data_IF_617897685094
#
_entry.id   IF_617897685094
#
_cell.length_a   1.000
_cell.length_b   1.000
_cell.length_c   1.000
_cell.angle_alpha   90.00
_cell.angle_beta   90.00
_cell.angle_gamma   90.00
#
_symmetry.space_group_name_H-M   'P 1'
#
loop_
_entity.id
_entity.type
_entity.pdbx_description
1 polymer ?
#
# COMPACT_ATOMS: atom_id res chain seq x y z
N UNK A 1 6.70 13.06 19.11
CA UNK A 1 6.97 13.39 17.95
C UNK A 1 7.27 14.84 17.47
N UNK A 2 8.27 15.72 16.72
CA UNK A 2 8.10 16.64 16.26
C UNK A 2 7.35 16.83 14.85
N UNK A 3 6.98 18.16 14.33
CA UNK A 3 5.99 18.02 13.34
C UNK A 3 7.82 17.68 11.92
N UNK A 4 9.06 17.51 12.17
CA UNK A 4 9.52 17.59 10.93
C UNK A 4 10.12 15.88 11.26
N UNK A 5 9.88 15.26 12.63
CA UNK A 5 9.91 13.57 12.60
C UNK A 5 8.77 13.13 11.90
N UNK A 6 7.71 13.89 11.79
CA UNK A 6 6.50 13.17 10.81
C UNK A 6 6.51 13.67 9.20
N UNK A 7 6.73 14.56 9.22
CA UNK A 7 7.19 15.21 7.82
C UNK A 7 8.22 14.25 6.81
N UNK A 8 9.54 13.99 8.25
CA UNK A 8 10.53 12.60 7.60
C UNK A 8 9.87 11.18 7.44
N UNK A 9 9.18 11.32 8.94
CA UNK A 9 8.55 9.63 8.08
C UNK A 9 7.79 9.37 6.83
N UNK A 10 6.60 10.16 6.71
CA UNK A 10 6.05 10.24 5.18
C UNK A 10 6.52 10.31 4.12
N UNK A 11 7.93 11.46 4.45
CA UNK A 11 8.59 11.61 2.67
C UNK A 11 9.59 9.84 2.12
N UNK A 12 9.64 9.76 4.05
CA UNK A 12 10.86 7.95 3.89
C UNK A 12 9.67 7.06 3.07
N UNK A 13 8.04 6.88 3.39
CA UNK A 13 7.37 6.01 2.81
C UNK A 13 7.41 5.90 1.25
N UNK A 14 7.41 7.37 0.92
CA UNK A 14 6.62 8.06 -0.21
C UNK A 14 8.34 7.74 -0.86
N UNK A 15 9.73 8.23 -0.35
CA UNK A 15 10.64 7.53 -1.71
C UNK A 15 11.20 5.90 -1.27
N UNK A 16 10.59 5.60 -0.12
CA UNK A 16 10.73 4.25 -0.20
C UNK A 16 9.87 3.06 -1.73
N UNK A 17 8.54 3.86 -1.90
CA UNK A 17 7.56 3.09 -2.82
C UNK A 17 8.86 3.58 -4.02
N UNK A 18 8.80 5.26 -3.87
CA UNK A 18 9.33 5.48 -5.85
C UNK A 18 10.80 4.87 -5.68
N UNK A 19 11.16 4.35 -4.87
CA UNK A 19 12.79 3.94 -5.35
C UNK A 19 13.12 2.01 -5.60
N UNK A 20 11.51 1.23 -5.13
CA UNK A 20 10.98 0.32 -5.20
C UNK A 20 10.91 0.16 -6.88
N UNK A 21 9.99 0.87 -7.63
CA UNK A 21 9.70 1.12 -8.62
C UNK A 21 10.90 0.99 -9.41
N UNK A 22 11.79 2.26 -9.36
CA UNK A 22 13.16 2.56 -10.08
C UNK A 22 14.05 1.02 -10.09
N UNK A 23 13.96 0.13 -9.12
CA UNK A 23 15.07 -0.65 -9.02
C UNK A 23 14.16 -2.26 -9.93
N UNK A 24 13.20 -1.71 -9.78
CA UNK A 24 12.34 -3.09 -10.28
C UNK A 24 12.57 -2.60 -11.93
N UNK A 25 12.64 -1.66 -12.42
CA UNK A 25 13.16 -1.57 -13.95
C UNK A 25 14.34 -1.66 -14.42
N UNK A 26 15.13 -1.08 -13.13
CA UNK A 26 16.30 -1.25 -13.17
C UNK A 26 16.77 -3.14 -13.64
N UNK A 27 16.18 -3.91 -12.83
CA UNK A 27 16.48 -5.13 -12.76
C UNK A 27 16.03 -5.94 -14.20
N UNK A 28 14.88 -5.08 -14.61
CA UNK A 28 14.20 -5.87 -15.77
C UNK A 28 14.70 -5.12 -16.86
N UNK A 29 15.98 -4.41 -17.04
CA UNK A 29 16.60 -4.01 -17.83
C UNK A 29 15.98 -2.47 -18.98
N UNK A 30 15.09 -1.82 -18.17
CA UNK A 30 13.51 -0.95 -18.85
C UNK A 30 14.46 0.34 -18.01
N UNK A 31 16.03 0.36 -18.55
CA UNK A 31 16.79 1.66 -18.28
C UNK A 31 16.12 3.05 -18.20
N UNK A 32 14.98 2.87 -19.70
CA UNK A 32 14.21 4.31 -19.69
C UNK A 32 13.25 4.69 -18.75
N UNK A 33 12.27 3.62 -18.28
CA UNK A 33 11.63 3.75 -17.46
C UNK A 33 12.25 4.44 -15.81
N UNK A 34 13.09 3.42 -15.07
CA UNK A 34 14.12 3.26 -14.30
C UNK A 34 14.41 4.64 -14.02
N UNK A 35 14.90 5.01 -15.22
CA UNK A 35 15.68 6.42 -15.03
C UNK A 35 14.07 7.73 -15.22
N UNK A 36 13.37 7.31 -15.44
CA UNK A 36 12.18 8.57 -15.24
C UNK A 36 11.63 9.04 -13.67
N UNK A 37 12.02 7.73 -12.74
CA UNK A 37 11.64 7.80 -11.13
C UNK A 37 13.20 8.50 -10.46
N UNK A 38 14.42 8.52 -11.31
CA UNK A 38 15.01 9.09 -10.53
C UNK A 38 15.25 10.57 -10.20
N UNK A 39 14.69 11.44 -11.18
CA UNK A 39 14.45 13.01 -10.07
C UNK A 39 13.22 12.84 -9.23
N UNK A 40 12.58 12.08 -9.15
CA UNK A 40 11.82 12.17 -7.86
C UNK A 40 13.00 11.69 -6.47
N UNK A 41 13.31 10.43 -6.81
CA UNK A 41 14.02 9.66 -5.96
C UNK A 41 15.06 10.58 -5.29
N UNK A 42 15.96 11.38 -5.86
CA UNK A 42 16.81 12.43 -6.18
C UNK A 42 16.07 13.62 -4.99
N UNK A 43 14.98 13.83 -5.47
CA UNK A 43 14.51 15.18 -4.86
C UNK A 43 14.00 14.74 -3.60
N UNK A 44 13.10 13.69 -3.12
CA UNK A 44 13.08 13.29 -1.70
C UNK A 44 14.17 12.85 -0.77
N UNK A 45 15.00 11.99 -1.75
CA UNK A 45 16.53 11.54 -1.22
C UNK A 45 16.80 12.83 -0.40
N UNK A 46 17.03 13.73 -1.21
CA UNK A 46 17.59 15.61 -0.72
C UNK A 46 16.96 15.67 1.10
N UNK A 47 15.92 15.61 0.77
CA UNK A 47 14.59 15.83 1.96
C UNK A 47 14.99 15.06 3.38
N UNK A 48 15.13 14.08 2.92
CA UNK A 48 15.41 13.00 3.73
C UNK A 48 16.67 13.22 4.71
N UNK A 49 17.98 13.11 3.93
CA UNK A 49 19.11 13.35 4.29
C UNK A 49 19.11 15.15 4.79
N UNK A 50 18.63 16.05 4.57
CA UNK A 50 18.28 17.17 4.75
C UNK A 50 17.89 17.04 6.48
N UNK A 51 16.64 16.42 6.32
CA UNK A 51 15.53 16.17 7.95
C UNK A 51 16.60 15.41 8.65
N UNK A 52 17.46 14.30 8.60
CA UNK A 52 18.25 13.53 9.17
C UNK A 52 18.91 14.70 10.21
N UNK A 53 20.83 15.20 8.85
CA UNK A 53 21.02 15.94 9.63
C UNK A 53 20.90 17.15 10.32
N UNK A 54 19.33 17.47 10.09
CA UNK A 54 18.77 18.53 11.15
C UNK A 54 18.62 18.17 12.69
N UNK A 55 18.04 16.56 12.33
CA UNK A 55 17.82 16.18 13.91
C UNK A 55 18.83 14.86 14.10
N UNK A 56 20.29 15.25 13.71
CA UNK A 56 21.45 14.81 14.24
C UNK A 56 21.31 13.87 15.46
N UNK A 57 20.87 14.57 16.59
CA UNK A 57 21.18 14.07 18.00
C UNK A 57 19.93 12.78 18.34
N UNK A 58 18.58 13.29 17.26
CA UNK A 58 17.17 12.25 17.21
C UNK A 58 18.17 10.99 16.23
N UNK A 59 18.68 11.05 15.49
CA UNK A 59 19.19 9.89 14.49
C UNK A 59 21.20 9.84 14.43
N UNK A 60 21.26 9.58 15.89
CA UNK A 60 22.43 9.76 16.71
C UNK A 60 23.40 8.04 15.92
N UNK A 61 22.58 7.30 15.82
CA UNK A 61 23.11 5.70 15.36
C UNK A 61 22.80 6.18 13.35
N UNK A 62 23.10 7.07 12.96
CA UNK A 62 23.06 6.83 11.60
C UNK A 62 24.45 7.96 11.26
N UNK A 63 25.38 6.89 10.94
CA UNK A 63 26.93 7.62 10.53
C UNK A 63 26.74 8.26 9.29
N UNK A 64 27.13 9.41 9.74
CA UNK A 64 27.45 10.84 8.09
C UNK A 64 28.39 10.34 7.10
N UNK A 65 29.33 9.66 7.84
CA UNK A 65 30.26 9.24 6.58
C UNK A 65 29.77 8.01 5.88
N UNK A 66 29.32 7.15 6.23
CA UNK A 66 28.64 5.80 5.65
C UNK A 66 27.20 6.32 4.91
N UNK A 67 26.59 7.66 5.09
CA UNK A 67 25.60 8.05 4.15
C UNK A 67 26.29 8.79 2.95
N UNK A 68 27.51 9.94 3.14
CA UNK A 68 28.19 10.61 2.44
C UNK A 68 28.95 9.60 1.36
N UNK A 69 29.28 8.03 1.71
CA UNK A 69 29.86 7.01 1.16
C UNK A 69 28.94 6.55 0.09
N UNK A 70 27.57 6.48 0.51
CA UNK A 70 26.16 5.71 -0.01
C UNK A 70 26.19 6.66 -1.16
N UNK A 71 26.06 8.12 -0.95
CA UNK A 71 25.65 9.05 -1.90
C UNK A 71 26.13 9.24 -3.15
N UNK A 72 28.01 9.34 -2.45
CA UNK A 72 29.23 9.11 -3.41
C UNK A 72 28.90 7.98 -4.41
N UNK A 73 28.82 6.85 -3.93
CA UNK A 73 28.45 5.51 -5.37
C UNK A 73 27.37 5.73 -5.62
N UNK A 74 26.24 6.16 -5.61
CA UNK A 74 24.83 6.07 -6.16
C UNK A 74 25.20 7.56 -7.31
N UNK A 75 25.83 8.63 -7.21
CA UNK A 75 26.21 9.54 -7.72
C UNK A 75 27.18 9.07 -9.31
N UNK A 76 28.49 8.00 -8.85
CA UNK A 76 29.55 7.35 -9.26
C UNK A 76 28.64 6.75 -10.23
N UNK A 77 27.64 5.61 -9.59
CA UNK A 77 27.56 4.83 -10.76
C UNK A 77 26.58 5.28 -11.50
N UNK A 78 25.55 6.19 -11.25
CA UNK A 78 24.16 6.62 -12.01
C UNK A 78 25.50 8.00 -13.36
N UNK A 79 26.62 8.38 -12.90
CA UNK A 79 27.49 9.09 -13.79
C UNK A 79 28.18 7.72 -14.81
N UNK A 80 28.81 6.77 -14.68
CA UNK A 80 29.49 5.71 -15.35
C UNK A 80 28.22 4.80 -16.00
N UNK A 81 26.69 5.13 -16.19
CA UNK A 81 25.88 4.61 -16.27
C UNK A 81 25.57 2.84 -16.07
N UNK A 82 26.47 2.60 -14.70
CA UNK A 82 26.05 1.58 -14.51
C UNK A 82 25.20 1.18 -13.55
N UNK A 83 23.93 0.93 -14.34
CA UNK A 83 22.43 0.22 -13.68
C UNK A 83 22.64 -1.09 -13.20
N UNK A 84 23.35 -1.98 -13.01
CA UNK A 84 23.49 -2.74 -12.17
C UNK A 84 23.74 -2.19 -10.63
N UNK A 85 25.22 -1.57 -10.51
CA UNK A 85 25.12 -0.94 -9.72
C UNK A 85 24.63 -0.27 -8.84
N UNK A 86 23.83 0.40 -9.56
CA UNK A 86 23.34 2.01 -9.28
C UNK A 86 21.78 0.86 -8.63
N UNK A 87 21.09 0.17 -9.20
CA UNK A 87 20.19 -0.34 -8.82
C UNK A 87 20.68 -1.56 -7.44
N UNK A 88 21.89 -2.09 -7.02
CA UNK A 88 22.41 -2.20 -5.86
C UNK A 88 22.97 -1.45 -4.81
N UNK A 89 22.94 -0.59 -5.14
CA UNK A 89 23.01 0.61 -4.17
C UNK A 89 21.29 1.13 -3.25
N UNK A 90 20.79 1.12 -4.30
CA UNK A 90 19.71 1.46 -4.44
C UNK A 90 18.59 0.47 -3.37
N UNK A 91 19.12 -0.59 -3.87
CA UNK A 91 18.24 -1.68 -3.08
C UNK A 91 18.87 -2.29 -1.51
N UNK A 92 20.55 -2.54 -1.78
CA UNK A 92 20.87 -3.29 -0.59
C UNK A 92 21.55 -1.88 0.33
N UNK A 93 21.61 -0.39 -0.07
CA UNK A 93 22.16 0.52 1.17
C UNK A 93 20.88 1.67 1.69
N UNK A 94 20.37 2.12 0.36
CA UNK A 94 19.39 2.95 0.17
C UNK A 94 18.22 2.76 0.88
N UNK A 95 17.73 1.66 0.49
CA UNK A 95 16.15 1.39 1.03
C UNK A 95 16.79 0.33 2.54
N UNK A 96 17.43 -0.36 2.52
CA UNK A 96 18.20 -0.31 4.19
C UNK A 96 18.26 0.66 5.46
N UNK A 97 18.85 1.75 4.85
CA UNK A 97 18.86 2.78 5.47
C UNK A 97 17.33 3.59 6.12
N UNK A 98 16.62 3.45 4.88
CA UNK A 98 15.46 4.07 5.05
C UNK A 98 14.28 3.25 5.71
N UNK A 99 14.51 1.97 5.66
CA UNK A 99 13.61 1.23 6.80
C UNK A 99 14.24 1.28 7.73
N UNK A 100 15.47 1.65 7.93
CA UNK A 100 16.44 1.54 9.94
C UNK A 100 15.66 2.79 10.35
N UNK A 101 15.54 3.81 9.48
CA UNK A 101 15.26 5.24 9.44
C UNK A 101 13.31 5.02 10.57
N UNK A 102 13.25 4.42 9.59
CA UNK A 102 11.16 4.12 9.98
C UNK A 102 11.51 3.49 11.37
N UNK A 103 12.23 2.05 11.03
CA UNK A 103 12.17 1.47 12.68
C UNK A 103 12.95 2.27 13.80
N UNK A 104 13.72 3.35 13.66
CA UNK A 104 14.14 4.32 15.10
C UNK A 104 12.97 4.81 15.41
N UNK A 105 12.28 5.64 14.19
CA UNK A 105 11.08 7.00 14.36
C UNK A 105 10.06 5.83 15.51
N UNK A 106 9.30 4.54 14.61
CA UNK A 106 8.43 3.98 15.33
C UNK A 106 8.83 3.82 16.95
N UNK A 107 9.98 3.24 16.54
CA UNK A 107 10.92 2.97 18.24
C UNK A 107 10.84 3.87 19.14
N UNK A 108 10.94 5.08 19.04
CA UNK A 108 11.15 6.44 19.68
C UNK A 108 9.26 7.29 19.59
N UNK A 109 9.04 7.22 18.93
CA UNK A 109 7.60 8.19 19.21
C UNK A 109 6.14 7.36 19.76
N UNK A 110 6.62 6.03 19.83
CA UNK A 110 5.08 5.43 20.04
C UNK A 110 4.19 5.95 18.87
N UNK A 111 4.62 5.37 17.59
CA UNK A 111 3.72 5.89 16.54
C UNK A 111 2.45 5.54 16.38
N UNK A 112 1.46 6.85 16.75
CA UNK A 112 0.55 6.31 16.68
C UNK A 112 -0.29 6.49 15.48
N UNK A 113 -0.48 5.27 14.55
CA UNK A 113 -0.98 4.69 13.35
C UNK A 113 -2.37 5.42 13.32
N UNK A 114 -2.91 5.09 14.30
CA UNK A 114 -4.84 5.38 14.27
C UNK A 114 -4.94 6.80 14.19
N UNK A 115 -5.86 7.21 13.59
CA UNK A 115 -6.33 8.62 13.68
C UNK A 115 -7.66 8.55 13.60
N UNK A 116 -8.00 8.74 14.94
CA UNK A 116 -9.96 9.13 14.92
C UNK A 116 -10.28 9.84 13.65
N UNK A 117 -9.87 11.22 13.61
CA UNK A 117 -10.35 11.54 12.27
C UNK A 117 -10.44 11.36 11.67
N UNK A 118 -8.61 10.53 10.81
CA UNK A 118 -9.13 9.78 9.76
C UNK A 118 -9.85 9.29 9.28
N UNK A 119 -10.57 8.13 10.46
CA UNK A 119 -10.81 7.15 10.32
C UNK A 119 -12.20 7.65 9.60
N UNK A 120 -12.78 8.56 10.84
CA UNK A 120 -14.38 9.10 10.19
C UNK A 120 -14.38 9.58 8.98
N UNK A 121 -13.54 10.37 8.78
CA UNK A 121 -13.71 10.73 7.33
C UNK A 121 -13.33 9.87 6.18
N UNK A 122 -12.65 9.23 6.40
CA UNK A 122 -12.70 7.75 5.09
C UNK A 122 -13.54 6.79 5.22
N UNK A 123 -14.29 6.83 6.35
CA UNK A 123 -15.78 5.95 6.73
C UNK A 123 -16.73 6.54 5.79
N UNK A 124 -17.06 7.99 5.91
CA UNK A 124 -17.87 9.07 5.59
C UNK A 124 -17.85 8.45 3.64
N UNK A 125 -16.04 9.07 3.17
CA UNK A 125 -16.00 8.17 1.99
C UNK A 125 -16.09 7.55 1.00
N UNK A 126 -15.87 6.48 2.36
CA UNK A 126 -16.11 4.96 1.67
C UNK A 126 -17.95 4.82 1.84
N UNK A 127 -18.33 5.35 3.13
CA UNK A 127 -20.07 5.01 2.40
C UNK A 127 -20.46 5.83 1.16
N UNK A 128 -19.53 6.53 0.84
CA UNK A 128 -20.38 7.23 -0.57
C UNK A 128 -20.04 6.16 -1.92
N UNK A 129 -18.98 5.63 -2.17
CA UNK A 129 -18.18 4.68 -2.66
C UNK A 129 -19.08 3.45 -2.61
N UNK A 130 -19.62 2.51 -1.69
CA UNK A 130 -20.16 1.72 -1.34
C UNK A 130 -21.36 1.72 -2.07
N UNK A 131 -22.02 2.80 -1.66
CA UNK A 131 -23.41 3.43 -2.41
C UNK A 131 -23.61 3.79 -3.65
N UNK A 132 -22.10 3.92 -4.13
CA UNK A 132 -22.37 3.96 -5.87
C UNK A 132 -21.82 2.66 -6.18
N UNK A 133 -21.39 1.94 -5.90
CA UNK A 133 -21.54 0.83 -5.80
C UNK A 133 -22.50 -0.62 -5.73
N UNK A 134 -23.49 0.11 -5.27
CA UNK A 134 -24.75 -0.12 -5.36
C UNK A 134 -24.98 -1.15 -3.67
N UNK A 135 -24.39 -0.62 -2.62
CA UNK A 135 -24.39 -1.04 -1.30
C UNK A 135 -25.51 -0.57 -0.94
N UNK A 136 -26.43 -1.35 -0.43
CA UNK A 136 -27.70 -0.71 0.52
C UNK A 136 -27.40 -0.61 1.76
N UNK A 137 -27.37 1.04 2.70
CA UNK A 137 -27.21 1.10 3.95
C UNK A 137 -25.59 0.94 4.23
N UNK A 138 -24.69 1.23 3.40
CA UNK A 138 -23.15 1.59 3.76
C UNK A 138 -23.03 1.99 5.27
N UNK A 139 -23.76 2.39 5.43
CA UNK A 139 -23.83 3.17 6.89
C UNK A 139 -23.05 2.03 8.16
N UNK A 140 -24.54 0.69 8.05
CA UNK A 140 -24.61 0.12 8.62
C UNK A 140 -23.30 -0.49 8.78
N UNK A 141 -22.53 -1.03 8.51
CA UNK A 141 -21.07 -1.13 8.23
C UNK A 141 -20.15 -0.36 9.48
N UNK A 142 -20.16 0.59 9.18
CA UNK A 142 -19.27 1.37 10.55
C UNK A 142 -20.04 2.17 11.43
N UNK A 143 -21.38 1.48 11.90
CA UNK A 143 -21.76 1.66 13.11
C UNK A 143 -21.51 1.21 14.22
N UNK A 144 -20.79 -0.21 14.30
CA UNK A 144 -19.89 -0.64 15.36
C UNK A 144 -18.69 -0.28 15.39
N UNK A 145 -18.01 0.53 16.06
CA UNK A 145 -16.76 0.82 16.44
C UNK A 145 -15.92 -0.22 16.31
N UNK A 146 -14.48 0.23 15.79
CA UNK A 146 -13.07 -0.52 15.90
C UNK A 146 -12.48 -1.43 17.35
N UNK A 147 -12.77 -2.43 17.76
CA UNK A 147 -12.65 -3.19 18.89
C UNK A 147 -11.09 -4.16 18.86
N UNK A 148 -10.26 -3.82 19.62
CA UNK A 148 -8.91 -4.54 18.94
C UNK A 148 -9.20 -5.85 19.93
N UNK A 149 -9.93 -5.90 21.07
CA UNK A 149 -10.15 -7.33 21.49
C UNK A 149 -11.02 -8.27 20.54
N UNK A 150 -12.26 -7.62 19.66
CA UNK A 150 -13.17 -8.30 18.87
C UNK A 150 -12.59 -8.67 17.89
N UNK A 151 -11.33 -7.88 17.00
CA UNK A 151 -10.67 -8.31 16.24
C UNK A 151 -9.56 -9.46 16.19
N UNK A 152 -8.56 -9.37 17.29
CA UNK A 152 -8.22 -10.31 17.84
C UNK A 152 -8.65 -11.69 17.82
N UNK A 153 -10.33 -11.94 18.07
CA UNK A 153 -11.09 -12.95 18.77
C UNK A 153 -11.42 -13.56 17.05
N UNK A 154 -11.64 -12.60 16.43
CA UNK A 154 -11.87 -12.82 14.43
C UNK A 154 -10.61 -12.94 14.05
N UNK A 155 -9.98 -13.20 14.88
CA UNK A 155 -8.87 -13.90 13.54
C UNK A 155 -8.02 -12.36 13.16
N UNK A 156 -8.12 -11.23 13.12
CA UNK A 156 -7.62 -10.19 12.73
C UNK A 156 -6.21 -9.55 13.10
N UNK A 157 -5.31 -9.85 12.79
CA UNK A 157 -4.22 -9.07 13.50
C UNK A 157 -3.61 -7.82 12.39
N UNK A 158 -3.64 -6.66 12.91
CA UNK A 158 -2.94 -5.54 12.09
C UNK A 158 -1.27 -5.47 12.96
N UNK A 159 -0.73 -5.10 11.69
CA UNK A 159 0.88 -5.35 11.80
C UNK A 159 1.18 -4.07 11.47
N UNK A 160 2.38 -3.89 11.81
CA UNK A 160 3.05 -2.57 10.95
C UNK A 160 4.53 -3.11 10.13
N UNK A 161 4.24 -2.55 9.02
CA UNK A 161 5.39 -3.12 8.27
C UNK A 161 6.92 -1.84 8.57
N UNK A 162 7.84 -2.56 7.99
CA UNK A 162 9.83 -1.89 8.11
C UNK A 162 9.15 -0.96 6.90
N UNK A 163 8.55 -0.99 6.12
CA UNK A 163 8.39 0.58 5.62
C UNK A 163 7.34 1.54 6.01
N UNK A 164 6.87 1.09 6.90
CA UNK A 164 5.93 2.25 7.73
C UNK A 164 4.42 1.68 7.16
N UNK A 165 4.00 1.08 6.30
CA UNK A 165 2.72 1.21 6.00
C UNK A 165 2.35 -0.15 6.87
N UNK A 166 0.88 -0.38 6.54
CA UNK A 166 -0.03 -1.49 7.47
C UNK A 166 -0.12 -2.38 7.03
N UNK A 167 0.07 -3.82 7.21
CA UNK A 167 -0.95 -4.91 7.06
C UNK A 167 -2.12 -5.77 7.74
N UNK A 168 -2.47 -6.25 7.36
CA UNK A 168 -3.49 -7.09 8.43
C UNK A 168 -3.26 -8.90 7.96
N UNK A 169 -3.23 -9.64 9.10
CA UNK A 169 -3.24 -10.64 9.13
C UNK A 169 -4.38 -11.64 9.20
N UNK A 170 -4.55 -12.58 8.18
CA UNK A 170 -6.52 -12.63 8.52
C UNK A 170 -6.19 -14.28 9.22
N UNK A 171 -6.27 -15.20 10.22
CA UNK A 171 -6.36 -16.31 10.61
C UNK A 171 -7.44 -17.22 9.85
N UNK A 172 -6.45 -18.32 9.14
CA UNK A 172 -7.27 -19.25 8.95
C UNK A 172 -7.01 -20.53 9.14
N UNK A 173 -8.17 -21.82 8.66
CA UNK A 173 -7.73 -23.06 9.02
C UNK A 173 -6.12 -23.71 8.75
N UNK A 174 -5.91 -22.82 7.98
CA UNK A 174 -4.39 -23.56 7.17
C UNK A 174 -3.52 -22.52 7.82
N UNK A 175 -3.48 -21.15 8.69
CA UNK A 175 -2.97 -20.94 9.34
C UNK A 175 -2.78 -18.91 9.21
N UNK A 176 -2.41 -18.15 9.07
CA UNK A 176 -2.37 -16.90 8.45
C UNK A 176 -2.52 -16.29 7.26
N UNK A 177 -3.29 -15.40 6.74
CA UNK A 177 -2.76 -14.83 5.77
C UNK A 177 -2.94 -13.54 5.75
N UNK A 178 -1.54 -13.19 5.33
CA UNK A 178 -1.53 -11.38 5.15
C UNK A 178 -2.30 -10.75 3.60
N UNK A 179 -3.01 -10.26 3.64
CA UNK A 179 -3.57 -9.18 2.60
C UNK A 179 -2.31 -8.54 1.82
N UNK A 180 -1.80 -7.95 2.40
CA UNK A 180 -0.06 -7.59 1.70
C UNK A 180 0.89 -7.71 2.57
N UNK A 181 2.25 -8.06 2.06
CA UNK A 181 3.21 -8.15 2.16
C UNK A 181 3.35 -7.75 3.58
N UNK A 182 4.31 -8.66 4.36
CA UNK A 182 5.04 -7.64 5.67
C UNK A 182 6.15 -7.13 5.66
N UNK A 183 6.39 -6.67 4.59
CA UNK A 183 7.83 -6.22 4.42
C UNK A 183 7.23 -5.02 3.17
N UNK A 184 7.43 -5.33 2.06
CA UNK A 184 7.64 -4.55 1.24
C UNK A 184 5.95 -3.97 0.41
N UNK A 185 5.28 -3.49 1.48
CA UNK A 185 3.69 -3.32 0.31
C UNK A 185 3.62 -2.37 -0.81
N UNK A 186 4.02 -1.30 -0.37
CA UNK A 186 4.39 -0.84 -1.99
C UNK A 186 5.11 -1.56 -2.74
N UNK A 187 6.02 -2.21 -2.88
CA UNK A 187 6.22 -3.05 -3.92
C UNK A 187 5.34 -4.26 -4.59
N UNK A 188 4.48 -4.77 -3.63
CA UNK A 188 3.76 -5.75 -3.90
C UNK A 188 2.81 -5.27 -4.40
N UNK A 189 2.02 -4.18 -3.77
CA UNK A 189 0.63 -3.68 -4.62
C UNK A 189 1.28 -2.96 -5.95
N UNK A 190 2.34 -2.58 -6.16
CA UNK A 190 2.98 -1.97 -7.49
C UNK A 190 2.61 -3.20 -8.91
N UNK A 191 3.26 -4.05 -7.92
CA UNK A 191 3.57 -5.51 -9.20
C UNK A 191 2.61 -5.99 -9.40
N UNK A 192 1.57 -6.54 -8.05
CA UNK A 192 -0.03 -7.07 -8.33
C UNK A 192 -0.96 -6.12 -9.36
N UNK A 193 -1.16 -4.49 -9.42
CA UNK A 193 -1.69 -3.52 -9.95
C UNK A 193 -1.34 -3.92 -11.61
N UNK A 194 0.58 -3.90 -11.36
CA UNK A 194 1.41 -4.36 -13.25
C UNK A 194 0.87 -5.34 -13.63
N UNK A 195 0.46 -6.16 -12.71
CA UNK A 195 0.14 -7.82 -13.55
C UNK A 195 -1.19 -7.74 -13.98
N UNK A 196 -2.57 -6.91 -13.40
CA UNK A 196 -3.68 -6.49 -13.85
C UNK A 196 -3.54 -5.56 -14.77
N UNK A 197 -2.94 -4.60 -15.18
CA UNK A 197 -2.92 -3.69 -15.86
C UNK A 197 -2.16 -4.15 -17.32
N UNK A 198 -1.50 -5.19 -17.32
CA UNK A 198 -1.35 -6.60 -18.88
C UNK A 198 -2.45 -6.42 -19.53
N UNK A 199 -3.51 -6.11 -19.17
CA UNK A 199 -4.78 -6.77 -19.51
C UNK A 199 -5.31 -5.16 -20.42
N UNK A 200 -5.56 -5.03 -21.19
CA UNK A 200 -5.96 -3.81 -21.98
C UNK A 200 -7.36 -3.87 -21.79
N UNK A 201 -7.81 -2.89 -20.93
CA UNK A 201 -9.54 -2.82 -20.72
C UNK A 201 -9.93 -1.46 -20.32
N UNK A 202 -10.97 -1.27 -20.40
CA UNK A 202 -11.65 0.32 -20.10
C UNK A 202 -12.22 -0.04 -18.71
N UNK A 203 -12.48 -1.40 -18.29
CA UNK A 203 -13.37 -1.14 -16.73
C UNK A 203 -12.23 -2.80 -16.34
N UNK A 204 -11.37 -2.41 -14.88
CA UNK A 204 -10.95 -3.67 -14.07
C UNK A 204 -12.19 -4.03 -13.03
N UNK A 205 -12.52 -5.36 -13.38
CA UNK A 205 -13.32 -6.08 -12.02
C UNK A 205 -12.37 -6.78 -11.32
N UNK A 206 -11.88 -6.10 -9.84
CA UNK A 206 -11.08 -6.34 -9.22
C UNK A 206 -11.99 -7.31 -7.85
N UNK A 207 -11.44 -8.12 -7.55
CA UNK A 207 -12.47 -9.19 -6.26
C UNK A 207 -10.73 -9.07 -5.15
N UNK A 208 -11.48 -8.21 -4.35
CA UNK A 208 -10.46 -8.65 -2.90
C UNK A 208 -9.94 -7.02 -3.07
N UNK A 209 -10.28 -6.25 -2.05
CA UNK A 209 -9.66 -4.70 -1.53
C UNK A 209 -8.78 -5.04 -0.64
N UNK A 210 -8.82 -5.59 0.14
CA UNK A 210 -7.55 -5.64 0.91
C UNK A 210 -7.16 -4.14 1.58
N UNK A 211 -6.47 -3.63 2.24
CA UNK A 211 -5.86 -2.68 2.28
C UNK A 211 -5.90 -1.04 1.02
N UNK A 212 -5.99 -1.70 0.29
CA UNK A 212 -6.65 -1.13 -0.82
C UNK A 212 -5.11 -0.22 -1.85
N UNK A 213 -4.58 -0.87 -1.13
CA UNK A 213 -2.75 -0.42 -2.20
C UNK A 213 -2.93 -0.52 -3.23
N UNK A 214 -2.94 -1.83 -3.86
CA UNK A 214 -2.85 -2.55 -5.15
C UNK A 214 -4.17 -1.76 -5.71
N UNK A 215 -5.07 -1.56 -5.29
CA UNK A 215 -6.03 -0.76 -6.20
C UNK A 215 -5.52 0.62 -6.18
N UNK A 216 -5.31 1.34 -5.97
CA UNK A 216 -4.56 3.01 -5.94
C UNK A 216 -3.41 2.74 -6.30
N UNK A 217 -3.02 1.59 -6.68
CA UNK A 217 -1.61 1.53 -7.87
C UNK A 217 -2.15 1.27 -9.38
N UNK A 218 -3.13 0.43 -9.23
CA UNK A 218 -3.88 0.13 -10.72
C UNK A 218 -4.43 1.55 -10.85
N UNK A 219 -5.28 2.34 -9.96
CA UNK A 219 -5.43 3.74 -10.76
C UNK A 219 -4.50 4.74 -11.07
N UNK A 220 -2.83 4.84 -10.82
CA UNK A 220 -2.03 5.47 -11.14
C UNK A 220 -1.64 4.65 -12.57
N UNK A 221 -1.91 3.28 -12.58
CA UNK A 221 -1.10 2.85 -13.86
C UNK A 221 -2.32 2.90 -14.86
N UNK A 222 -3.37 3.23 -14.73
CA UNK A 222 -4.48 3.10 -15.59
C UNK A 222 -5.89 4.05 -15.63
N UNK A 223 -5.27 5.55 -15.50
CA UNK A 223 -6.11 6.72 -15.24
C UNK A 223 -7.23 7.07 -15.77
N UNK A 224 -7.67 6.18 -16.84
CA UNK A 224 -8.65 6.81 -17.45
C UNK A 224 -9.73 5.65 -17.40
N UNK A 225 -9.34 4.23 -16.85
CA UNK A 225 -10.02 2.92 -16.09
C UNK A 225 -10.88 3.12 -15.63
N UNK A 226 -11.93 2.55 -15.72
CA UNK A 226 -12.91 2.52 -14.61
C UNK A 226 -12.50 0.86 -13.66
N UNK A 227 -12.48 0.94 -12.20
CA UNK A 227 -12.03 0.24 -11.62
C UNK A 227 -13.44 -0.20 -10.84
N UNK A 228 -13.89 -1.66 -10.49
CA UNK A 228 -14.97 -2.21 -9.90
C UNK A 228 -14.24 -2.95 -8.67
N UNK A 229 -14.46 -2.72 -7.27
CA UNK A 229 -13.79 -3.13 -6.30
C UNK A 229 -15.23 -4.40 -5.53
N UNK A 230 -14.95 -5.57 -5.89
CA UNK A 230 -15.77 -6.79 -5.13
C UNK A 230 -15.13 -6.77 -3.61
N UNK A 231 -15.64 -6.44 -2.03
CA UNK A 231 -15.16 -7.06 -1.33
C UNK A 231 -16.09 -7.51 -0.08
N UNK A 232 -15.92 -8.73 0.60
CA UNK A 232 -16.71 -9.45 1.23
C UNK A 232 -16.48 -9.24 2.26
N UNK A 233 -15.25 -8.57 3.25
CA UNK A 233 -15.02 -8.71 4.32
C UNK A 233 -15.59 -7.16 4.45
N UNK A 234 -16.41 -7.13 6.07
CA UNK A 234 -16.38 -5.31 5.93
C UNK A 234 -15.71 -5.29 7.12
N UNK A 235 -15.07 -6.35 8.33
CA UNK A 235 -14.06 -5.59 8.87
C UNK A 235 -13.04 -5.14 7.96
N UNK A 236 -12.36 -5.82 7.47
CA UNK A 236 -11.46 -5.56 6.02
C UNK A 236 -11.37 -4.05 5.55
N UNK A 237 -12.31 -4.03 4.77
CA UNK A 237 -12.71 -2.42 4.76
C UNK A 237 -12.61 -1.87 5.93
N UNK A 238 -13.26 -1.16 7.39
CA UNK A 238 -12.69 -0.83 8.61
C UNK A 238 -11.46 -0.46 8.97
N UNK A 239 -10.91 -1.90 8.75
CA UNK A 239 -8.84 -2.30 9.04
C UNK A 239 -8.51 -0.40 7.44
N UNK A 240 -8.40 -0.88 6.50
CA UNK A 240 -8.38 -0.32 5.90
C UNK A 240 -8.75 1.18 6.19
N UNK A 241 -9.85 1.91 6.60
CA UNK A 241 -10.52 3.13 6.69
C UNK A 241 -9.06 3.65 7.56
N UNK A 242 -9.21 2.39 8.78
CA UNK A 242 -8.38 3.21 9.97
C UNK A 242 -6.88 3.10 10.41
N UNK A 243 -6.05 2.39 8.82
CA UNK A 243 -4.93 1.83 9.01
C UNK A 243 -4.28 2.31 7.76
N UNK A 244 -5.41 2.70 5.87
CA UNK A 244 -4.38 2.69 5.21
C UNK A 244 -4.35 4.30 4.62
N UNK A 245 -3.80 4.86 4.08
CA UNK A 245 -4.08 6.11 3.35
C UNK A 245 -4.78 6.10 2.01
N UNK A 246 -5.99 6.22 2.46
CA UNK A 246 -7.16 5.64 1.24
C UNK A 246 -7.41 7.38 0.23
N UNK A 247 -7.13 8.38 1.01
CA UNK A 247 -8.46 9.65 0.56
C UNK A 247 -8.60 10.06 -1.07
N UNK A 248 -7.12 9.82 -1.21
CA UNK A 248 -6.78 10.00 -3.25
C UNK A 248 -7.75 8.81 -3.57
N UNK A 249 -7.69 7.52 -2.92
CA UNK A 249 -8.32 6.49 -4.09
C UNK A 249 -9.88 6.88 -3.72
N UNK A 250 -10.33 7.31 -2.82
CA UNK A 250 -11.70 7.45 -2.30
C UNK A 250 -12.25 8.87 -3.16
N UNK A 251 -11.44 9.54 -3.60
CA UNK A 251 -11.76 10.69 -3.81
C UNK A 251 -11.83 10.67 -5.83
N UNK A 252 -11.19 9.58 -5.92
CA UNK A 252 -11.09 9.01 -7.57
C UNK A 252 -12.86 8.70 -8.03
N UNK A 253 -12.89 9.38 -8.57
CA UNK A 253 -14.69 8.96 -9.29
C UNK A 253 -14.33 7.36 -10.76
N UNK A 254 -13.13 7.17 -10.94
CA UNK A 254 -13.23 5.91 -11.46
C UNK A 254 -13.51 4.55 -10.78
N UNK A 255 -13.29 4.70 -9.46
CA UNK A 255 -13.52 3.46 -8.64
C UNK A 255 -14.74 4.04 -7.90
N UNK A 256 -15.40 2.73 -8.07
CA UNK A 256 -16.29 2.27 -7.41
C UNK A 256 -16.30 0.46 -6.61
N UNK A 257 -16.63 0.66 -5.45
CA UNK A 257 -16.48 -0.41 -4.28
C UNK A 257 -17.65 -0.82 -3.96
N UNK A 258 -17.90 -2.21 -4.55
CA UNK A 258 -19.07 -3.27 -3.43
C UNK A 258 -18.91 -3.71 -2.18
N UNK A 259 -19.50 -3.43 -1.45
CA UNK A 259 -19.46 -5.17 -0.56
C UNK A 259 -20.86 -6.07 -0.52
N UNK A 260 -19.69 -7.32 -1.15
CA UNK A 260 -20.61 -8.33 -1.62
C UNK A 260 -20.61 -9.67 -0.65
N UNK A 261 -20.84 -9.37 0.97
CA UNK A 261 -20.56 -10.15 1.85
C UNK A 261 -21.22 -11.97 1.54
N UNK A 262 -21.75 -11.90 0.20
CA UNK A 262 -22.36 -12.91 0.11
C UNK A 262 -21.80 -13.81 -1.42
N UNK A 263 -20.77 -12.82 -1.64
CA UNK A 263 -20.67 -13.32 -3.28
C UNK A 263 -21.32 -13.31 -4.74
N UNK A 264 -22.54 -12.52 -4.26
CA UNK A 264 -24.02 -12.77 -5.44
C UNK A 264 -23.65 -11.69 -6.26
N UNK A 265 -23.15 -10.51 -6.14
CA UNK A 265 -22.90 -9.35 -6.59
C UNK A 265 -21.62 -9.72 -7.70
N UNK A 266 -20.56 -10.50 -7.07
CA UNK A 266 -19.59 -11.16 -8.06
C UNK A 266 -19.95 -11.53 -9.03
N UNK A 267 -20.84 -13.08 -8.57
CA UNK A 267 -21.09 -14.16 -9.66
C UNK A 267 -22.01 -13.49 -10.69
N UNK A 268 -22.90 -12.74 -10.41
CA UNK A 268 -23.81 -11.95 -11.32
C UNK A 268 -22.97 -11.52 -12.24
N UNK A 269 -22.05 -10.21 -11.90
CA UNK A 269 -21.10 -10.03 -12.66
C UNK A 269 -20.50 -10.89 -13.08
N UNK A 270 -19.38 -11.81 -13.49
CA UNK A 270 -18.80 -12.96 -13.91
C UNK A 270 -19.84 -13.34 -14.76
N UNK A 271 -21.16 -13.81 -14.61
CA UNK A 271 -22.21 -14.25 -15.86
C UNK A 271 -22.51 -13.54 -16.92
N UNK A 272 -21.96 -12.14 -16.57
CA UNK A 272 -22.54 -11.12 -17.66
C UNK A 272 -20.96 -10.03 -18.14
N UNK A 273 -19.85 -10.91 -18.08
CA UNK A 273 -18.85 -9.92 -18.08
C UNK A 273 -18.77 -9.83 -19.63
N UNK A 274 -18.39 -8.10 -19.96
CA UNK A 274 -17.95 -8.00 -21.49
C UNK A 274 -16.49 -8.34 -21.32
N UNK A 275 -16.68 -7.97 -23.08
CA UNK A 275 -15.09 -8.31 -23.63
C UNK A 275 -13.98 -7.21 -23.41
N UNK A 276 -14.83 -6.27 -22.91
CA UNK A 276 -14.18 -4.70 -22.87
C UNK A 276 -13.37 -4.93 -21.65
N UNK A 277 -13.69 -5.93 -20.16
CA UNK A 277 -13.55 -6.23 -19.15
C UNK A 277 -12.18 -6.93 -18.42
N UNK A 278 -11.49 -6.46 -17.72
CA UNK A 278 -10.68 -7.57 -16.96
C UNK A 278 -11.29 -8.12 -15.70
N UNK A 279 -10.74 -9.40 -15.69
CA UNK A 279 -11.23 -10.01 -14.08
C UNK A 279 -9.82 -9.66 -13.40
N UNK A 280 -9.71 -9.27 -12.17
CA UNK A 280 -8.64 -9.08 -11.58
C UNK A 280 -8.34 -9.84 -10.08
N UNK A 281 -7.89 -10.67 -9.64
CA UNK A 281 -8.15 -11.51 -7.73
C UNK A 281 -6.80 -11.46 -7.23
N UNK A 282 -7.47 -10.13 -6.45
CA UNK A 282 -6.56 -9.88 -5.01
C UNK A 282 -6.49 -11.23 -4.29
N UNK A 283 -5.12 -12.37 -4.68
CA UNK A 283 -5.17 -13.76 -4.41
C UNK A 283 -5.97 -13.69 -2.78
N UNK A 284 -4.92 -12.89 -2.02
CA UNK A 284 -4.71 -12.88 -0.53
C UNK A 284 -5.97 -12.72 0.11
N UNK A 285 -7.07 -11.55 -0.43
CA UNK A 285 -7.97 -11.14 -0.07
C UNK A 285 -9.24 -12.36 -0.08
N UNK A 286 -9.18 -13.28 -1.61
CA UNK A 286 -9.46 -14.27 -2.16
C UNK A 286 -9.64 -15.77 -0.99
N UNK A 287 -8.43 -15.62 -0.80
CA UNK A 287 -8.10 -16.75 0.18
C UNK A 287 -8.40 -16.59 1.51
N UNK A 288 -8.26 -15.20 2.35
CA UNK A 288 -8.78 -15.37 3.64
C UNK A 288 -10.20 -15.01 3.24
N UNK A 289 -11.13 -14.25 2.47
CA UNK A 289 -12.86 -14.72 2.20
C UNK A 289 -13.27 -15.84 2.36
N UNK A 290 -12.28 -16.64 1.87
CA UNK A 290 -12.83 -17.92 1.36
C UNK A 290 -13.12 -18.92 2.84
N UNK A 291 -11.68 -18.76 4.10
CA UNK A 291 -11.59 -19.24 5.17
C UNK A 291 -12.56 -18.66 5.87
N UNK A 292 -12.72 -17.92 5.97
CA UNK A 292 -13.85 -17.08 7.07
C UNK A 292 -15.20 -17.27 6.69
N UNK A 293 -15.02 -17.82 5.41
CA UNK A 293 -16.81 -18.39 5.41
C UNK A 293 -17.15 -19.44 6.08
N UNK A 294 -16.28 -20.27 5.78
CA UNK A 294 -16.09 -21.91 6.01
C UNK A 294 -16.01 -21.92 7.44
N UNK A 295 -15.64 -20.83 8.18
CA UNK A 295 -15.65 -20.73 9.59
C UNK A 295 -16.66 -20.24 10.10
N UNK A 296 -17.49 -19.56 9.51
CA UNK A 296 -18.71 -19.25 9.85
C UNK A 296 -19.86 -20.57 9.55
N UNK A 297 -19.71 -21.56 9.09
CA UNK A 297 -20.91 -22.61 8.97
C UNK A 297 -20.59 -23.63 9.83
#
# INVERSE_FOLDING_TARGET
>A
MTSQVKTLFQTNVELLEIVDKAIVYFREQDYTKALEFMPEVSGKMRHVIDGLLAENEYFELVSTDSLMEMLEGIVEASRAEDYVLLADLLELQLCTLLCNVQELIMKKEDYAFFSETMYREQCNAMCSKLAAGGTTQPERLFETPLNPEELLNQGYRVEVTSCGLMTVAVATDRGSVYLHSNNKVGLEAFLVARSFARQDAETYLVKGFGMGYHVAELAKQKPEAKIVVYESDGQVLKLACAFSPLKRLLENENISICYDEDGVAWHDRMENLKDTEAVCLHMPSVQAGSALFAMKR
#
